data_IF_209114832499
#
_entry.id   IF_209114832499
#
_cell.length_a   1.000
_cell.length_b   1.000
_cell.length_c   1.000
_cell.angle_alpha   90.00
_cell.angle_beta   90.00
_cell.angle_gamma   90.00
#
_symmetry.space_group_name_H-M   'P 1'
#
loop_
_entity.id
_entity.type
_entity.pdbx_description
1 polymer ?
#
# COMPACT_ATOMS: atom_id res chain seq x y z
N UNK A 1 48.86 -8.69 1.51
CA UNK A 1 47.23 -8.97 1.25
C UNK A 1 45.91 -8.31 1.85
N UNK A 2 45.71 -7.35 1.09
CA UNK A 2 44.51 -6.48 1.73
C UNK A 2 43.55 -7.24 1.43
N UNK A 3 42.52 -7.07 2.10
CA UNK A 3 41.49 -7.12 1.85
C UNK A 3 40.57 -6.38 3.29
N UNK A 4 39.99 -5.28 2.47
CA UNK A 4 39.78 -4.07 3.10
C UNK A 4 38.03 -4.37 3.41
N UNK A 5 37.79 -4.45 4.66
CA UNK A 5 36.27 -4.28 4.52
C UNK A 5 35.79 -2.99 4.42
N UNK A 6 35.18 -3.20 3.57
CA UNK A 6 34.54 -2.33 2.66
C UNK A 6 33.08 -1.76 3.93
N UNK A 7 33.59 -0.72 4.52
CA UNK A 7 32.69 0.40 5.14
C UNK A 7 31.20 0.44 4.24
N UNK A 8 30.31 -0.21 5.18
CA UNK A 8 28.89 -0.30 4.26
C UNK A 8 28.67 1.81 5.16
N UNK A 9 28.49 2.53 4.27
CA UNK A 9 28.15 3.72 4.39
C UNK A 9 26.86 3.89 4.65
N UNK A 10 26.28 4.21 6.25
CA UNK A 10 24.87 3.98 6.26
C UNK A 10 24.54 5.44 5.75
N UNK A 11 23.71 5.09 4.77
CA UNK A 11 22.44 5.49 3.93
C UNK A 11 21.94 6.61 4.73
N UNK A 12 22.13 7.95 4.32
CA UNK A 12 21.63 9.14 4.46
C UNK A 12 20.35 9.53 5.27
N UNK A 13 19.75 9.02 6.10
CA UNK A 13 18.81 9.09 6.61
C UNK A 13 18.13 10.66 6.32
N UNK A 14 17.54 10.49 5.04
CA UNK A 14 17.06 12.02 4.74
C UNK A 14 15.79 12.61 6.00
N UNK A 15 15.57 13.44 6.38
CA UNK A 15 14.90 13.65 7.67
C UNK A 15 13.34 14.01 7.08
N UNK A 16 12.81 12.82 6.40
CA UNK A 16 11.41 12.99 5.81
C UNK A 16 10.57 14.39 6.63
N UNK A 17 10.03 15.31 6.21
CA UNK A 17 9.75 16.65 6.24
C UNK A 17 8.14 16.34 6.76
N UNK A 18 7.75 16.85 7.84
CA UNK A 18 6.25 16.62 8.43
C UNK A 18 5.41 16.96 7.41
N UNK A 19 5.51 17.80 6.59
CA UNK A 19 4.73 17.95 5.52
C UNK A 19 4.53 16.63 4.64
N UNK A 20 5.41 15.66 4.37
CA UNK A 20 5.70 14.53 3.37
C UNK A 20 4.95 13.65 4.31
N UNK A 21 5.09 13.87 5.44
CA UNK A 21 5.02 12.27 6.33
C UNK A 21 3.47 12.57 6.78
N UNK A 22 3.08 13.68 6.98
CA UNK A 22 1.21 13.79 7.10
C UNK A 22 0.74 13.86 5.51
N UNK A 23 1.13 13.72 4.36
CA UNK A 23 0.95 13.35 3.23
C UNK A 23 0.39 11.95 3.11
N UNK A 24 1.59 11.31 3.10
CA UNK A 24 1.71 9.67 3.63
C UNK A 24 0.80 9.10 4.63
N UNK A 25 0.56 9.45 5.53
CA UNK A 25 -0.36 9.34 6.68
C UNK A 25 -2.25 9.41 5.52
N UNK A 26 -2.36 10.85 4.87
CA UNK A 26 -3.45 10.51 4.72
C UNK A 26 -3.64 9.98 3.58
N UNK A 27 -2.42 9.86 2.56
CA UNK A 27 -3.06 8.80 1.57
C UNK A 27 -3.25 7.63 2.07
N UNK A 28 -2.64 6.88 2.84
CA UNK A 28 -2.71 5.52 3.71
C UNK A 28 -3.77 5.60 4.08
N UNK A 29 -4.04 6.67 5.02
CA UNK A 29 -5.80 6.23 5.80
C UNK A 29 -7.14 6.19 4.85
N UNK A 30 -6.25 7.15 3.46
CA UNK A 30 -7.71 7.39 2.37
C UNK A 30 -7.71 5.84 2.02
N UNK A 31 -6.75 4.91 1.60
CA UNK A 31 -6.75 3.54 0.77
C UNK A 31 -6.95 2.95 1.85
N UNK A 32 -7.02 2.82 3.19
CA UNK A 32 -7.88 1.84 4.53
C UNK A 32 -9.48 2.05 4.48
N UNK A 33 -9.59 3.19 4.23
CA UNK A 33 -11.16 3.52 4.61
C UNK A 33 -11.87 3.22 3.24
N UNK A 34 -11.15 3.54 1.95
CA UNK A 34 -11.28 3.04 0.55
C UNK A 34 -11.57 1.58 0.58
N UNK A 35 -10.67 0.50 1.12
CA UNK A 35 -10.53 -1.00 0.77
C UNK A 35 -11.84 -1.21 2.00
N UNK A 36 -11.99 -0.89 3.09
CA UNK A 36 -12.83 -1.06 3.90
C UNK A 36 -15.07 -1.08 2.69
N UNK A 37 -14.82 0.07 2.47
CA UNK A 37 -15.20 0.74 1.07
C UNK A 37 -16.00 0.10 0.38
N UNK A 38 -14.90 -0.67 -0.36
CA UNK A 38 -14.98 -1.79 -1.58
C UNK A 38 -15.47 -2.94 -0.59
N UNK A 39 -14.79 -3.52 0.83
CA UNK A 39 -15.46 -4.60 1.32
C UNK A 39 -16.65 -4.77 1.59
N UNK A 40 -17.51 -3.61 1.86
CA UNK A 40 -18.80 -3.46 2.05
C UNK A 40 -20.36 -3.12 1.21
N UNK A 41 -19.62 -2.84 0.28
CA UNK A 41 -20.64 -2.34 -0.82
C UNK A 41 -20.05 -2.73 -2.39
N UNK A 42 -20.77 -3.03 -2.80
CA UNK A 42 -20.66 -3.69 -4.37
C UNK A 42 -20.09 -2.40 -5.41
N UNK A 43 -19.08 -2.86 -6.16
CA UNK A 43 -18.31 -1.78 -7.19
C UNK A 43 -18.91 -0.93 -8.32
N UNK A 44 -20.17 -0.83 -8.22
CA UNK A 44 -21.02 -0.03 -8.89
C UNK A 44 -21.27 1.61 -7.48
N UNK A 45 -21.12 1.03 -6.48
CA UNK A 45 -22.01 1.72 -5.19
C UNK A 45 -21.40 3.30 -5.69
N UNK A 46 -21.83 4.43 -5.48
CA UNK A 46 -21.44 5.90 -5.39
C UNK A 46 -19.94 5.91 -4.47
N UNK A 47 -20.14 5.77 -2.78
CA UNK A 47 -19.28 5.45 -1.95
C UNK A 47 -17.84 4.65 -2.44
N UNK A 48 -17.82 3.56 -3.47
CA UNK A 48 -16.79 2.89 -3.77
C UNK A 48 -16.00 3.50 -5.13
N UNK A 49 -16.64 4.16 -5.85
CA UNK A 49 -16.09 4.80 -6.74
C UNK A 49 -16.17 6.50 -6.21
N UNK A 50 -16.17 7.10 -5.74
CA UNK A 50 -15.91 8.67 -4.69
C UNK A 50 -14.96 7.77 -3.49
N UNK A 51 -14.52 6.74 -3.25
CA UNK A 51 -13.31 6.32 -2.35
C UNK A 51 -12.23 5.86 -3.38
N UNK A 52 -12.53 5.55 -4.52
CA UNK A 52 -11.07 4.72 -5.58
C UNK A 52 -10.68 6.40 -5.95
N UNK A 53 -11.39 7.39 -6.59
CA UNK A 53 -11.08 8.42 -6.77
C UNK A 53 -10.36 9.41 -5.75
N UNK A 54 -11.17 9.71 -4.76
CA UNK A 54 -10.27 10.24 -3.99
C UNK A 54 -9.09 9.66 -3.54
N UNK A 55 -8.93 8.12 -3.30
CA UNK A 55 -7.29 7.63 -3.03
C UNK A 55 -6.28 7.89 -3.82
N UNK A 56 -7.27 7.49 -5.56
CA UNK A 56 -5.83 8.18 -6.63
C UNK A 56 -5.38 9.56 -6.38
N UNK A 57 -6.32 10.64 -5.74
CA UNK A 57 -6.14 11.73 -6.06
C UNK A 57 -5.18 12.05 -4.96
N UNK A 58 -5.20 11.16 -3.82
CA UNK A 58 -4.61 11.97 -2.61
C UNK A 58 -2.96 11.13 -2.75
N UNK A 59 -2.58 9.73 -3.81
CA UNK A 59 -1.23 9.39 -3.94
C UNK A 59 -0.80 9.99 -4.99
N UNK A 60 -1.62 10.59 -6.28
CA UNK A 60 -1.14 11.25 -7.32
C UNK A 60 -1.17 12.41 -6.69
N UNK A 61 -1.24 13.28 -5.97
CA UNK A 61 -0.89 14.69 -5.46
C UNK A 61 0.47 13.89 -4.45
N UNK A 62 0.45 13.13 -3.56
CA UNK A 62 1.77 12.38 -2.58
C UNK A 62 3.23 12.59 -3.50
N UNK A 63 2.85 11.72 -5.05
CA UNK A 63 3.87 11.51 -5.93
C UNK A 63 4.59 12.70 -6.57
N UNK A 64 3.74 13.60 -6.47
CA UNK A 64 3.37 14.88 -7.30
C UNK A 64 4.51 15.99 -6.70
N UNK A 65 4.12 15.69 -5.18
CA UNK A 65 4.78 16.79 -4.38
C UNK A 65 6.23 16.53 -3.85
N UNK A 66 6.61 15.05 -3.84
CA UNK A 66 7.33 14.44 -2.92
C UNK A 66 8.47 12.98 -3.98
N UNK A 67 7.73 12.01 -4.24
CA UNK A 67 8.43 11.47 -4.85
C UNK A 67 7.29 9.79 -4.66
N UNK A 68 7.42 8.77 -5.23
CA UNK A 68 7.14 7.29 -5.39
C UNK A 68 6.91 6.93 -3.87
N UNK A 69 5.22 6.84 -3.81
CA UNK A 69 4.60 6.46 -2.10
C UNK A 69 5.37 4.74 -2.24
N UNK A 70 5.79 4.76 -1.26
CA UNK A 70 6.34 3.28 -0.71
C UNK A 70 5.72 2.86 0.39
N UNK A 71 4.88 2.11 1.07
CA UNK A 71 4.51 1.90 2.17
C UNK A 71 5.27 0.36 2.50
N UNK A 72 5.91 0.77 3.60
CA UNK A 72 6.37 -1.08 3.73
C UNK A 72 5.28 -0.93 5.18
N UNK A 73 5.15 -2.85 4.63
CA UNK A 73 4.24 -3.59 5.71
C UNK A 73 4.82 -4.23 6.94
N UNK A 74 4.37 -3.99 7.48
CA UNK A 74 4.86 -4.76 9.35
C UNK A 74 3.38 -5.68 9.86
N UNK A 75 3.47 -7.02 10.66
CA UNK A 75 2.10 -7.25 10.97
C UNK A 75 0.86 -6.70 11.17
N UNK A 76 0.89 -5.38 12.11
CA UNK A 76 -0.12 -4.79 11.96
C UNK A 76 -0.13 -3.27 11.97
N UNK A 77 1.13 -3.20 11.09
CA UNK A 77 1.51 -1.31 10.92
C UNK A 77 1.68 -1.26 9.25
N UNK A 78 1.85 0.16 9.01
CA UNK A 78 2.41 0.54 7.63
C UNK A 78 3.08 1.55 8.35
N UNK A 79 4.22 1.59 7.41
CA UNK A 79 5.43 2.74 7.48
C UNK A 79 5.67 3.35 6.14
N UNK A 80 6.20 4.91 6.60
CA UNK A 80 7.06 5.61 5.42
C UNK A 80 8.17 5.80 6.15
N UNK A 81 8.86 5.44 5.41
CA UNK A 81 10.52 5.77 5.78
C UNK A 81 10.94 5.26 7.31
N UNK A 82 10.27 4.23 7.03
CA UNK A 82 10.79 3.72 9.08
C UNK A 82 10.13 4.37 10.18
N UNK A 83 9.30 5.18 9.74
CA UNK A 83 8.19 5.47 10.54
C UNK A 83 6.79 5.19 10.87
N UNK A 84 6.31 4.66 11.45
CA UNK A 84 5.00 4.18 11.37
C UNK A 84 4.02 5.13 11.09
N UNK A 85 3.33 5.10 10.19
CA UNK A 85 1.97 6.12 10.09
C UNK A 85 0.89 5.76 10.15
N UNK A 86 0.52 4.41 10.25
CA UNK A 86 -0.19 3.51 10.34
C UNK A 86 -0.63 2.35 11.42
N UNK A 87 -1.27 1.96 12.63
CA UNK A 87 -1.03 1.44 13.32
C UNK A 87 -2.85 0.19 13.90
N UNK A 88 -2.63 -0.94 13.08
CA UNK A 88 -4.14 -1.49 13.37
C UNK A 88 -4.07 -2.24 14.29
N UNK A 89 -5.15 -2.58 15.14
CA UNK A 89 -5.99 -3.35 15.92
C UNK A 89 -5.49 -4.59 15.59
N UNK A 90 -5.35 -5.53 16.67
CA UNK A 90 -5.25 -6.63 16.00
C UNK A 90 -6.24 -7.96 15.93
N UNK A 91 -6.39 -7.68 14.75
CA UNK A 91 -7.77 -7.99 14.00
C UNK A 91 -7.76 -8.48 12.59
N UNK A 92 -7.92 -10.22 12.13
CA UNK A 92 -7.69 -10.83 10.95
C UNK A 92 -8.22 -10.15 9.80
N UNK A 93 -9.10 -9.04 9.83
CA UNK A 93 -9.88 -8.25 8.98
C UNK A 93 -8.84 -7.05 8.39
N UNK A 94 -7.93 -6.92 9.29
CA UNK A 94 -7.03 -5.49 8.36
C UNK A 94 -6.25 -5.29 7.41
N UNK A 95 -6.22 -4.54 6.92
CA UNK A 95 -5.63 -4.31 5.59
C UNK A 95 -3.96 -4.75 5.54
N UNK A 96 -2.74 -4.51 6.92
CA UNK A 96 -1.85 -4.38 7.35
C UNK A 96 -1.59 -5.85 7.23
N UNK A 97 -2.43 -6.67 8.27
CA UNK A 97 -2.82 -8.39 8.57
C UNK A 97 -2.17 -9.11 7.32
N UNK A 98 -3.81 -8.46 6.40
CA UNK A 98 -3.68 -9.53 5.25
C UNK A 98 -2.33 -9.30 4.48
N UNK A 99 -1.96 -8.05 4.14
CA UNK A 99 -1.03 -7.83 3.61
C UNK A 99 0.47 -8.47 3.75
N UNK A 100 0.45 -8.59 5.62
CA UNK A 100 1.75 -9.60 5.74
C UNK A 100 1.79 -10.92 6.21
N UNK A 101 -0.17 -11.33 6.08
CA UNK A 101 -0.17 -13.02 6.04
C UNK A 101 0.12 -13.33 4.54
N UNK A 102 0.35 -12.60 3.56
CA UNK A 102 -0.03 -13.07 2.07
C UNK A 102 1.32 -12.75 1.57
N UNK A 103 2.79 -12.32 2.41
CA UNK A 103 3.87 -12.35 1.92
C UNK A 103 4.10 -10.54 1.59
N UNK A 104 3.23 -9.69 1.44
CA UNK A 104 3.26 -8.50 0.90
C UNK A 104 4.48 -7.31 1.98
N UNK A 105 5.34 -7.06 1.51
CA UNK A 105 6.26 -6.34 2.72
C UNK A 105 6.25 -5.06 2.46
N UNK A 106 5.99 -4.87 1.10
CA UNK A 106 6.23 -3.40 0.90
C UNK A 106 4.77 -3.07 -0.03
N UNK A 107 4.31 -2.05 -0.73
CA UNK A 107 3.51 -1.54 -1.76
C UNK A 107 3.77 0.00 -2.36
N UNK A 108 4.26 -0.13 -2.97
CA UNK A 108 4.75 1.09 -3.94
C UNK A 108 3.53 1.56 -5.12
N UNK A 109 3.64 2.91 -5.11
CA UNK A 109 3.07 3.72 -5.81
C UNK A 109 3.91 4.63 -6.75
N UNK A 110 4.09 4.72 -8.41
CA UNK A 110 4.71 4.97 -9.07
C UNK A 110 4.43 6.51 -9.75
N UNK A 111 5.31 7.27 -10.09
CA UNK A 111 4.89 8.60 -11.01
C UNK A 111 4.13 7.51 -12.31
N UNK A 112 2.87 7.91 -12.80
CA UNK A 112 1.76 7.98 -13.61
C UNK A 112 1.13 6.66 -12.98
N UNK A 113 1.00 6.76 -11.74
CA UNK A 113 -0.52 5.26 -11.31
C UNK A 113 -1.51 6.03 -11.93
N UNK A 114 -2.67 5.36 -12.40
CA UNK A 114 -3.71 5.77 -13.23
C UNK A 114 -4.61 5.12 -12.31
N UNK A 115 -6.20 5.86 -12.31
CA UNK A 115 -7.33 5.13 -11.74
C UNK A 115 -7.42 3.90 -11.42
N UNK A 116 -7.34 3.25 -12.82
CA UNK A 116 -8.32 1.79 -12.99
C UNK A 116 -6.96 1.03 -12.28
N UNK A 117 -5.83 0.99 -12.13
CA UNK A 117 -4.94 0.61 -11.48
C UNK A 117 -5.64 0.53 -9.80
N UNK A 118 -5.64 1.55 -9.13
CA UNK A 118 -6.15 1.53 -7.76
C UNK A 118 -7.78 0.62 -7.42
N UNK A 119 -8.41 0.65 -8.98
CA UNK A 119 -9.39 0.38 -8.94
C UNK A 119 -9.56 -1.18 -9.03
N UNK A 120 -8.47 -1.70 -9.58
CA UNK A 120 -8.12 -3.25 -9.95
C UNK A 120 -7.71 -3.53 -8.48
N UNK A 121 -5.94 -2.79 -7.59
CA UNK A 121 -6.10 -3.25 -6.78
C UNK A 121 -6.76 -3.60 -5.55
N UNK A 122 -8.07 -2.67 -5.49
CA UNK A 122 -8.87 -3.00 -4.32
C UNK A 122 -10.23 -3.86 -5.10
N UNK A 123 -10.40 -4.28 -5.49
CA UNK A 123 -10.86 -5.48 -6.54
C UNK A 123 -10.22 -7.36 -6.07
N UNK A 124 -8.82 -6.95 -6.20
CA UNK A 124 -7.98 -8.20 -5.83
C UNK A 124 -7.73 -7.85 -4.47
N UNK A 125 -7.55 -7.02 -3.49
CA UNK A 125 -8.03 -7.00 -1.87
C UNK A 125 -9.51 -7.54 -1.29
N UNK A 126 -10.31 -6.76 -2.04
CA UNK A 126 -11.62 -7.60 -1.97
C UNK A 126 -11.75 -8.98 -1.80
N UNK A 127 -11.11 -9.42 -3.20
CA UNK A 127 -11.10 -11.10 -3.01
C UNK A 127 -10.61 -11.60 -2.45
N UNK A 128 -9.10 -11.69 -1.74
CA UNK A 128 -8.43 -12.29 -1.48
C UNK A 128 -8.34 -12.04 -0.20
N UNK A 129 -9.22 -11.11 0.49
CA UNK A 129 -8.94 -11.06 2.07
C UNK A 129 -9.83 -12.04 2.92
N UNK A 130 -10.18 -12.87 2.33
CA UNK A 130 -11.26 -13.62 3.11
C UNK A 130 -9.93 -15.39 3.18
N UNK A 131 -9.41 -16.17 3.73
CA UNK A 131 -8.54 -16.96 3.87
C UNK A 131 -9.24 -18.27 3.38
N UNK A 132 -10.56 -18.80 3.35
CA UNK A 132 -11.32 -19.71 3.67
C UNK A 132 -11.64 -20.14 2.06
N UNK A 133 -11.20 -19.27 0.90
CA UNK A 133 -11.55 -19.47 -0.55
C UNK A 133 -9.75 -20.13 -0.86
N UNK A 134 -9.21 -21.27 0.13
CA UNK A 134 -8.16 -21.70 -0.47
C UNK A 134 -8.06 -22.41 -1.77
N UNK A 135 -8.83 -22.13 -2.43
CA UNK A 135 -8.85 -22.88 -4.01
C UNK A 135 -7.86 -21.76 -4.51
N UNK A 136 -8.15 -20.15 -4.78
CA UNK A 136 -7.87 -19.08 -5.64
C UNK A 136 -6.57 -18.61 -5.40
N UNK A 137 -5.88 -19.41 -4.37
CA UNK A 137 -4.29 -18.14 -4.25
C UNK A 137 -4.53 -17.24 -3.27
N UNK A 138 -3.42 -16.81 -3.36
CA UNK A 138 -3.16 -15.91 -2.20
C UNK A 138 -2.67 -14.48 -2.75
N UNK A 139 -2.83 -13.40 -2.13
CA UNK A 139 -2.98 -11.83 -2.94
C UNK A 139 -1.48 -11.25 -3.37
N UNK A 140 -0.52 -12.52 -3.03
CA UNK A 140 0.86 -11.65 -3.14
C UNK A 140 0.67 -11.89 -4.89
N UNK A 141 0.77 -13.53 -5.42
CA UNK A 141 0.51 -14.19 -6.50
C UNK A 141 -0.66 -13.56 -7.29
N UNK A 142 -1.83 -12.89 -7.00
CA UNK A 142 -2.94 -11.92 -7.85
C UNK A 142 -2.07 -10.87 -7.95
N UNK A 143 -1.35 -9.73 -7.46
CA UNK A 143 -0.69 -8.92 -7.37
C UNK A 143 0.26 -9.00 -8.44
N UNK A 144 0.93 -9.96 -8.66
CA UNK A 144 1.92 -10.52 -9.80
C UNK A 144 1.12 -11.18 -11.24
N UNK A 145 0.28 -11.51 -11.07
CA UNK A 145 -0.48 -11.92 -12.30
C UNK A 145 -1.46 -10.57 -12.89
N UNK A 146 -1.30 -9.41 -12.07
CA UNK A 146 -2.05 -7.95 -12.54
C UNK A 146 -1.26 -7.51 -13.31
N UNK A 147 -0.19 -7.57 -12.93
CA UNK A 147 1.18 -6.77 -13.85
C UNK A 147 1.22 -5.30 -14.07
N UNK A 148 0.81 -4.90 -13.13
CA UNK A 148 0.38 -3.45 -12.48
C UNK A 148 1.68 -2.58 -13.17
N UNK A 149 1.91 -1.70 -13.98
CA UNK A 149 2.32 -0.36 -14.70
C UNK A 149 2.97 0.30 -13.64
N UNK A 150 2.49 0.90 -12.57
CA UNK A 150 2.93 1.69 -11.89
C UNK A 150 2.97 1.17 -10.18
N UNK A 151 2.08 0.18 -10.06
CA UNK A 151 1.97 -0.43 -8.41
C UNK A 151 3.26 -1.24 -8.72
N UNK A 152 3.98 -1.60 -7.76
CA UNK A 152 5.06 -2.68 -7.00
C UNK A 152 4.68 -3.51 -5.78
N UNK A 153 5.31 -4.26 -5.41
CA UNK A 153 5.28 -5.31 -4.04
C UNK A 153 6.07 -6.06 -3.81
#
# INVERSE_FOLDING_TARGET
MESQQKTIQPTQIDDVSASELQAAETAVNTLLVAVKNACLYPEDHAVCQHSISHTFTQIDNFIKDYSNLRITVNQNQFLYEEKVIHHALPDSSNLAFIFFRDGILWLEFQQGVKVEEIKELFELINHYKNPQEEAEGDLVTALWEADFAHISY
#
